data_IF_696190418877
#
_entry.id   IF_696190418877
#
_cell.length_a   1.000
_cell.length_b   1.000
_cell.length_c   1.000
_cell.angle_alpha   90.00
_cell.angle_beta   90.00
_cell.angle_gamma   90.00
#
_symmetry.space_group_name_H-M   'P 1'
#
loop_
_entity.id
_entity.type
_entity.pdbx_description
1 polymer ?
#
# COMPACT_ATOMS: atom_id res chain seq x y z
N UNK A 1 -22.50 23.22 -9.32
CA UNK A 1 -20.82 22.52 -8.59
C UNK A 1 -20.72 23.02 -7.33
N UNK A 2 -21.33 22.42 -6.48
CA UNK A 2 -20.69 22.67 -5.30
C UNK A 2 -19.20 22.01 -5.28
N UNK A 3 -18.32 22.01 -4.86
CA UNK A 3 -17.52 21.88 -4.68
C UNK A 3 -17.73 21.51 -2.82
N UNK A 4 -17.70 20.16 -2.54
CA UNK A 4 -17.64 19.90 -1.41
C UNK A 4 -15.93 19.71 -0.94
N UNK A 5 -14.99 21.33 -0.47
CA UNK A 5 -14.13 21.10 0.60
C UNK A 5 -14.35 20.34 1.20
N UNK A 6 -14.01 19.06 1.08
CA UNK A 6 -13.35 18.08 2.66
C UNK A 6 -12.32 18.66 3.06
N UNK A 7 -12.54 19.80 3.94
CA UNK A 7 -11.64 20.24 4.89
C UNK A 7 -11.30 19.22 5.52
N UNK A 8 -9.83 18.63 5.04
CA UNK A 8 -8.95 17.51 6.03
C UNK A 8 -8.04 18.43 6.90
N UNK A 9 -8.59 18.89 8.17
CA UNK A 9 -7.93 19.49 9.06
C UNK A 9 -6.40 18.71 9.16
N UNK A 10 -5.54 19.70 8.45
CA UNK A 10 -3.76 19.84 8.48
C UNK A 10 -3.78 19.83 10.27
N UNK A 11 -3.78 18.98 10.69
CA UNK A 11 -3.59 19.34 12.80
C UNK A 11 -2.51 19.28 12.84
N UNK A 12 -1.47 18.92 13.37
CA UNK A 12 -0.24 18.82 13.82
C UNK A 12 1.32 19.60 12.67
N UNK A 13 0.49 20.10 11.82
CA UNK A 13 1.42 21.39 10.96
C UNK A 13 1.22 22.75 11.67
N UNK A 14 0.44 22.98 12.92
CA UNK A 14 0.26 24.24 13.71
C UNK A 14 -1.53 24.51 13.75
N UNK A 15 -1.74 24.16 12.91
CA UNK A 15 -3.63 24.25 12.45
C UNK A 15 -4.16 23.18 13.87
N UNK A 16 -4.18 23.30 15.02
CA UNK A 16 -4.69 22.20 16.30
C UNK A 16 -5.76 23.44 16.64
N UNK A 17 -7.04 23.31 17.27
CA UNK A 17 -8.13 23.81 17.18
C UNK A 17 -7.51 24.58 18.79
N UNK A 18 -7.83 25.77 18.90
CA UNK A 18 -7.44 26.41 20.27
C UNK A 18 -7.75 25.25 21.62
N UNK A 19 -7.27 24.84 22.06
CA UNK A 19 -7.42 24.38 23.80
C UNK A 19 -8.30 24.54 24.47
N UNK A 20 -9.05 25.83 24.14
CA UNK A 20 -10.08 26.91 24.67
C UNK A 20 -11.33 26.76 24.02
N UNK A 21 -11.47 25.88 23.06
CA UNK A 21 -12.56 25.75 22.47
C UNK A 21 -12.66 26.82 21.24
N UNK A 22 -13.29 26.76 20.71
CA UNK A 22 -13.98 28.04 19.63
C UNK A 22 -13.96 29.11 20.10
N UNK A 23 -13.13 30.11 20.10
CA UNK A 23 -13.27 31.46 20.44
C UNK A 23 -14.38 31.88 20.60
N UNK A 24 -15.12 32.69 21.89
CA UNK A 24 -16.91 33.07 21.90
C UNK A 24 -17.15 34.17 20.60
N UNK A 25 -16.15 34.25 20.29
CA UNK A 25 -16.29 35.06 19.01
C UNK A 25 -15.99 34.29 18.00
N UNK A 26 -16.83 33.29 17.77
CA UNK A 26 -16.74 32.67 16.29
C UNK A 26 -17.63 33.38 15.33
N UNK A 27 -16.65 34.50 14.64
CA UNK A 27 -17.21 35.40 13.46
C UNK A 27 -18.11 33.72 12.57
N UNK A 28 -18.63 34.34 12.33
CA UNK A 28 -19.39 33.24 11.18
C UNK A 28 -20.23 34.47 9.53
N UNK A 29 -20.84 33.92 8.59
CA UNK A 29 -21.03 34.57 7.50
C UNK A 29 -20.38 35.39 7.17
N UNK A 30 -20.99 36.50 6.26
CA UNK A 30 -20.51 38.10 5.93
C UNK A 30 -19.21 38.60 7.16
N UNK A 31 -19.26 38.12 8.59
CA UNK A 31 -18.32 38.98 9.22
C UNK A 31 -16.81 38.19 9.09
N UNK A 32 -16.80 36.65 8.24
CA UNK A 32 -15.24 36.28 8.55
C UNK A 32 -14.58 37.16 7.52
N UNK A 33 -13.57 37.06 7.86
CA UNK A 33 -12.16 38.14 7.60
C UNK A 33 -12.46 37.20 5.70
N UNK A 34 -12.45 38.63 4.88
CA UNK A 34 -12.25 38.35 3.42
C UNK A 34 -11.29 37.85 3.03
N UNK A 35 -9.85 37.87 4.14
CA UNK A 35 -8.73 37.10 3.93
C UNK A 35 -8.30 35.94 4.56
N UNK A 36 -7.82 35.02 4.32
CA UNK A 36 -7.41 33.85 5.40
C UNK A 36 -6.56 34.28 6.62
N UNK A 37 -7.04 33.91 7.24
CA UNK A 37 -5.99 34.75 8.37
C UNK A 37 -4.95 33.11 8.68
N UNK A 38 -3.79 33.37 8.61
CA UNK A 38 -2.57 32.43 8.99
C UNK A 38 -2.69 33.06 10.22
N UNK A 39 -1.80 31.51 11.19
CA UNK A 39 -1.53 31.50 12.38
C UNK A 39 0.52 31.38 12.04
N UNK A 40 0.82 32.10 13.15
CA UNK A 40 2.20 32.13 13.01
C UNK A 40 2.70 30.71 12.72
N UNK A 41 3.98 31.14 11.50
CA UNK A 41 4.90 30.04 11.00
C UNK A 41 5.74 29.43 11.92
N UNK A 42 5.15 27.91 12.25
CA UNK A 42 6.20 27.25 13.26
C UNK A 42 7.38 26.42 11.96
N UNK A 43 8.44 26.24 12.67
CA UNK A 43 9.60 25.63 11.91
C UNK A 43 9.41 23.96 12.33
N UNK A 44 9.86 23.23 10.99
CA UNK A 44 9.70 22.04 11.29
C UNK A 44 10.75 20.89 11.59
N UNK A 45 11.56 20.62 12.46
CA UNK A 45 12.56 20.65 12.66
C UNK A 45 12.74 18.97 12.61
N UNK A 46 11.58 18.17 12.22
CA UNK A 46 11.95 16.96 11.52
C UNK A 46 11.62 16.80 10.30
N UNK A 47 11.77 17.60 9.53
CA UNK A 47 11.65 17.57 8.28
C UNK A 47 13.09 18.47 7.75
N UNK A 48 12.85 19.47 8.28
CA UNK A 48 14.66 20.36 8.19
C UNK A 48 16.04 19.80 8.32
N UNK A 49 16.62 20.42 7.96
CA UNK A 49 17.99 19.44 7.77
C UNK A 49 19.01 20.74 7.22
N UNK A 50 20.50 20.64 7.31
CA UNK A 50 21.13 21.56 6.96
C UNK A 50 21.42 21.97 5.47
N UNK A 51 20.63 20.99 4.71
CA UNK A 51 21.09 21.12 3.39
C UNK A 51 19.74 22.05 2.91
N UNK A 52 19.37 22.01 1.24
CA UNK A 52 18.64 22.57 0.92
C UNK A 52 17.09 22.02 0.47
N UNK A 53 15.98 22.31 1.76
CA UNK A 53 15.08 21.53 1.80
C UNK A 53 13.56 22.04 0.88
N UNK A 54 13.33 21.75 0.31
CA UNK A 54 12.58 22.94 -1.02
C UNK A 54 11.41 22.00 -1.39
N UNK A 55 10.11 22.59 -1.85
CA UNK A 55 9.18 22.46 -3.03
C UNK A 55 8.55 21.06 -2.14
N UNK A 56 7.86 21.65 -0.93
CA UNK A 56 7.18 20.62 -0.33
C UNK A 56 6.34 20.52 -1.07
N UNK A 57 5.50 19.41 -1.49
CA UNK A 57 4.22 19.05 -1.59
C UNK A 57 3.18 18.06 -1.10
N UNK A 58 1.91 18.10 -0.47
CA UNK A 58 1.33 17.16 0.32
C UNK A 58 0.25 16.74 -0.36
N UNK A 59 0.36 15.21 -0.29
CA UNK A 59 -1.37 14.60 -0.63
C UNK A 59 -2.32 14.82 -0.45
N UNK A 60 -3.64 14.80 -1.47
CA UNK A 60 -5.08 14.89 -1.03
C UNK A 60 -5.18 14.90 0.12
N UNK A 61 -4.85 13.67 0.98
CA UNK A 61 -5.83 13.00 2.15
C UNK A 61 -5.02 13.55 3.34
N UNK A 62 -3.45 14.58 3.65
CA UNK A 62 -3.06 14.64 3.96
C UNK A 62 -1.79 14.02 4.83
N UNK A 63 -1.55 12.27 4.29
CA UNK A 63 -1.04 11.36 4.60
C UNK A 63 0.45 11.50 4.34
N UNK A 64 0.61 12.31 3.56
CA UNK A 64 2.29 12.09 3.06
C UNK A 64 2.98 14.01 2.73
N UNK A 65 4.04 13.98 3.20
CA UNK A 65 4.68 15.38 2.65
C UNK A 65 6.09 14.75 1.79
N UNK A 66 6.27 15.07 0.48
CA UNK A 66 7.14 15.42 -0.19
C UNK A 66 8.11 16.13 -0.84
N UNK A 67 9.03 16.26 -0.56
CA UNK A 67 9.77 17.68 -1.07
C UNK A 67 11.51 17.01 -1.35
N UNK A 68 12.39 18.07 -2.13
CA UNK A 68 13.72 17.63 -2.46
C UNK A 68 14.11 18.15 -1.59
N UNK A 69 15.44 17.61 -1.14
CA UNK A 69 16.34 18.08 -0.62
C UNK A 69 18.04 17.47 -0.98
N UNK A 70 18.80 18.37 -0.90
CA UNK A 70 20.26 17.74 -1.01
C UNK A 70 21.37 17.65 0.29
N UNK A 71 20.31 17.18 1.36
CA UNK A 71 20.80 16.30 2.63
C UNK A 71 21.43 15.35 2.39
N UNK A 72 22.50 15.27 3.66
CA UNK A 72 23.90 14.36 3.27
C UNK A 72 22.79 12.68 3.63
N UNK A 73 23.57 12.12 2.67
CA UNK A 73 23.24 10.34 2.31
C UNK A 73 22.20 10.45 1.61
N UNK A 74 22.01 10.99 0.47
CA UNK A 74 21.31 11.14 -1.07
C UNK A 74 22.07 10.48 -1.91
N UNK A 75 21.84 10.26 -3.18
CA UNK A 75 22.18 9.86 -4.47
C UNK A 75 22.96 10.25 -4.95
N UNK A 76 22.88 11.91 -4.81
CA UNK A 76 23.32 12.86 -5.84
C UNK A 76 23.44 14.48 -5.35
N UNK A 77 22.69 15.05 -6.33
CA UNK A 77 22.59 16.64 -6.15
C UNK A 77 21.44 16.53 -5.22
N UNK A 78 20.35 17.11 -5.35
CA UNK A 78 18.98 16.79 -4.68
C UNK A 78 17.95 15.53 -4.81
N UNK A 79 17.24 15.25 -3.90
CA UNK A 79 16.40 13.75 -3.84
C UNK A 79 15.27 14.28 -3.46
N UNK A 80 14.26 13.39 -3.95
CA UNK A 80 12.68 13.45 -3.42
C UNK A 80 13.07 12.97 -2.25
N UNK A 81 12.46 13.36 -1.08
CA UNK A 81 12.24 12.50 0.51
C UNK A 81 10.96 12.65 0.20
N UNK A 82 9.98 11.80 1.30
CA UNK A 82 8.93 11.78 1.42
C UNK A 82 8.88 11.28 3.45
N UNK A 83 7.90 12.07 3.76
CA UNK A 83 7.65 11.83 5.10
C UNK A 83 6.14 11.67 5.24
N UNK A 84 5.97 10.29 6.44
CA UNK A 84 4.25 10.22 6.55
C UNK A 84 4.08 11.19 7.95
N UNK A 85 2.73 12.33 7.28
CA UNK A 85 2.20 12.72 8.57
C UNK A 85 1.45 11.72 9.29
N UNK A 86 1.26 11.54 11.02
CA UNK A 86 0.57 10.96 11.86
C UNK A 86 -0.06 12.20 12.90
N UNK A 87 -1.32 12.38 12.59
CA UNK A 87 -2.21 13.22 13.25
C UNK A 87 -1.75 14.47 12.59
N UNK A 88 -1.21 14.85 11.48
CA UNK A 88 -0.90 15.61 10.94
C UNK A 88 0.63 16.62 11.19
N UNK A 89 1.47 15.51 12.50
CA UNK A 89 2.66 16.00 12.89
C UNK A 89 3.91 14.97 11.59
N UNK A 90 4.78 15.35 11.14
CA UNK A 90 5.89 14.91 10.30
C UNK A 90 6.34 13.41 11.14
N UNK A 91 6.89 12.46 10.53
CA UNK A 91 7.83 11.96 11.07
C UNK A 91 9.22 12.18 10.19
N UNK A 92 10.50 11.16 10.55
CA UNK A 92 11.92 11.27 9.84
C UNK A 92 11.20 10.74 8.16
N UNK A 93 11.56 12.04 7.61
CA UNK A 93 11.84 11.77 6.17
C UNK A 93 12.46 10.61 5.85
N UNK A 94 12.21 10.26 4.49
CA UNK A 94 13.03 8.99 3.74
C UNK A 94 13.27 9.22 2.26
N UNK A 95 14.37 8.99 2.18
CA UNK A 95 14.73 9.04 0.45
C UNK A 95 13.96 8.20 -0.20
N UNK A 96 13.50 8.71 -1.22
CA UNK A 96 12.05 7.80 -2.25
C UNK A 96 13.09 6.21 -3.11
N UNK A 97 14.35 6.43 -2.72
CA UNK A 97 15.59 5.32 -3.34
C UNK A 97 15.78 5.88 -5.04
N UNK A 98 16.30 4.53 -5.53
CA UNK A 98 16.88 4.57 -7.00
C UNK A 98 16.21 4.75 -7.77
N UNK A 99 15.33 4.03 -7.48
CA UNK A 99 13.72 4.07 -9.25
C UNK A 99 13.48 5.45 -9.09
N UNK A 100 13.80 6.92 -8.15
CA UNK A 100 13.12 7.81 -8.25
C UNK A 100 14.42 8.55 -8.34
N UNK A 101 15.37 8.96 -7.67
CA UNK A 101 16.69 9.69 -7.23
C UNK A 101 18.01 9.09 -7.92
N UNK A 102 19.18 9.53 -7.55
CA UNK A 102 19.79 9.10 -9.14
C UNK A 102 20.88 10.01 -8.84
N UNK A 103 22.05 9.97 -8.96
CA UNK A 103 23.66 10.97 -9.11
C UNK A 103 23.46 12.58 -9.40
N UNK A 104 21.89 12.48 -9.93
CA UNK A 104 21.55 14.26 -10.35
C UNK A 104 20.70 15.33 -9.42
N UNK A 105 19.81 15.82 -10.47
CA UNK A 105 19.15 16.81 -9.54
C UNK A 105 17.87 16.04 -9.22
N UNK A 106 17.13 15.87 -8.53
CA UNK A 106 15.23 15.37 -8.41
C UNK A 106 14.68 16.54 -7.61
N UNK A 107 13.81 17.29 -8.18
CA UNK A 107 13.13 18.24 -7.21
C UNK A 107 11.75 18.64 -7.57
N UNK A 108 11.61 19.67 -7.67
CA UNK A 108 9.65 20.43 -7.58
C UNK A 108 8.91 18.90 -7.68
N UNK A 109 8.82 18.16 -6.85
CA UNK A 109 7.70 17.13 -6.66
C UNK A 109 6.36 17.74 -6.98
N UNK A 110 5.58 16.75 -7.88
CA UNK A 110 3.94 17.42 -7.87
C UNK A 110 3.03 15.82 -7.46
N UNK A 111 2.11 15.38 -7.15
CA UNK A 111 1.81 14.57 -6.74
C UNK A 111 0.37 14.29 -7.14
N UNK A 112 -0.15 13.36 -7.70
CA UNK A 112 -1.48 12.68 -7.59
C UNK A 112 -1.84 11.14 -7.73
N UNK A 113 -2.78 10.91 -7.48
CA UNK A 113 -3.47 9.42 -6.73
C UNK A 113 -2.62 9.00 -6.21
N UNK A 114 -3.26 10.10 -4.82
CA UNK A 114 -2.67 9.76 -3.08
C UNK A 114 -1.13 9.59 -3.22
N UNK A 115 -0.53 10.42 -3.62
CA UNK A 115 0.98 9.77 -3.97
C UNK A 115 1.60 9.02 -4.59
N UNK A 116 0.76 7.74 -5.37
CA UNK A 116 1.01 6.94 -6.08
C UNK A 116 1.42 7.00 -7.65
N UNK A 117 1.34 8.52 -7.72
CA UNK A 117 1.97 8.67 -9.24
C UNK A 117 2.85 10.29 -9.02
N UNK A 118 3.71 10.63 -8.77
CA UNK A 118 4.82 11.27 -9.35
C UNK A 118 5.18 12.20 -10.61
N UNK A 119 5.24 13.23 -10.71
CA UNK A 119 5.44 14.16 -11.64
C UNK A 119 6.71 14.85 -10.92
N UNK A 120 8.12 15.47 -11.35
CA UNK A 120 8.99 15.95 -10.82
C UNK A 120 9.89 16.46 -11.76
N UNK A 121 11.11 16.94 -11.60
CA UNK A 121 12.07 17.61 -12.51
C UNK A 121 13.49 16.81 -12.61
N UNK A 122 13.83 16.63 -13.06
CA UNK A 122 15.39 15.86 -13.22
C UNK A 122 16.28 16.38 -14.69
N UNK A 123 17.80 16.39 -13.96
CA UNK A 123 18.47 16.52 -14.99
C UNK A 123 19.49 15.66 -15.81
N UNK A 124 18.99 14.23 -15.28
CA UNK A 124 19.51 13.15 -15.92
C UNK A 124 19.89 12.87 -17.14
N UNK A 125 19.08 13.78 -17.81
CA UNK A 125 19.37 13.47 -19.70
C UNK A 125 20.01 14.90 -20.24
N UNK A 126 20.61 15.71 -19.51
CA UNK A 126 21.67 16.93 -19.57
C UNK A 126 20.26 17.54 -19.52
N UNK A 127 19.39 17.86 -19.61
CA UNK A 127 17.92 19.45 -19.53
C UNK A 127 18.10 19.53 -18.14
N UNK A 128 18.54 20.32 -17.14
CA UNK A 128 18.04 20.80 -16.68
C UNK A 128 17.28 21.21 -15.53
N UNK A 129 15.80 21.04 -16.49
CA UNK A 129 14.72 20.82 -15.84
C UNK A 129 13.50 20.02 -16.59
N UNK A 130 14.04 18.72 -17.07
CA UNK A 130 13.46 17.75 -17.68
C UNK A 130 11.98 17.59 -16.98
N UNK A 131 11.19 17.11 -17.30
CA UNK A 131 10.10 16.70 -16.63
C UNK A 131 9.79 15.50 -16.60
N UNK A 132 10.07 14.55 -15.27
CA UNK A 132 9.91 13.08 -15.25
C UNK A 132 8.32 12.53 -14.41
N UNK A 133 8.08 11.91 -14.72
CA UNK A 133 6.77 10.64 -14.19
C UNK A 133 7.65 9.88 -13.60
N UNK A 134 6.46 9.16 -12.31
CA UNK A 134 6.60 7.64 -11.80
C UNK A 134 5.76 7.62 -11.38
N UNK A 135 4.76 6.02 -11.22
CA UNK A 135 4.10 5.09 -11.09
C UNK A 135 4.37 4.41 -10.19
N UNK A 136 3.67 4.24 -9.00
CA UNK A 136 3.85 3.48 -7.85
C UNK A 136 3.44 2.00 -7.71
N UNK A 137 3.29 0.99 -8.37
CA UNK A 137 2.75 -0.26 -8.79
C UNK A 137 3.06 -1.09 -6.78
N UNK A 138 1.76 -0.25 -6.22
CA UNK A 138 1.38 -0.55 -4.56
C UNK A 138 0.89 -2.27 -4.96
N UNK A 139 1.33 -3.22 -4.86
CA UNK A 139 0.57 -4.54 -4.34
C UNK A 139 0.98 -4.71 -3.38
N UNK A 140 0.06 -4.19 -2.41
CA UNK A 140 -0.35 -4.61 -1.13
C UNK A 140 -1.26 -5.59 -0.94
N UNK A 141 -0.79 -6.58 -0.32
CA UNK A 141 -1.67 -7.59 0.18
C UNK A 141 -1.75 -7.29 1.43
N UNK A 142 -2.51 -6.86 2.32
CA UNK A 142 -3.13 -6.57 3.88
C UNK A 142 -4.25 -7.86 4.05
N UNK A 143 -3.54 -8.95 4.44
CA UNK A 143 -4.33 -9.95 5.16
C UNK A 143 -4.88 -8.96 6.65
N UNK A 144 -6.13 -8.88 6.26
CA UNK A 144 -6.91 -9.21 7.40
C UNK A 144 -7.68 -9.92 8.51
N UNK A 145 -6.44 -10.22 9.25
CA UNK A 145 -6.37 -11.36 10.15
C UNK A 145 -8.13 -11.21 11.05
N UNK A 146 -8.45 -9.94 11.37
CA UNK A 146 -9.55 -10.15 11.81
C UNK A 146 -10.68 -10.41 10.91
N UNK A 147 -10.69 -11.42 9.85
CA UNK A 147 -11.89 -11.61 9.34
C UNK A 147 -11.65 -13.01 9.06
N UNK A 148 -10.99 -13.36 9.34
CA UNK A 148 -10.30 -15.21 9.69
C UNK A 148 -11.13 -15.64 10.89
N UNK A 149 -11.48 -16.85 10.92
CA UNK A 149 -12.35 -17.06 12.01
C UNK A 149 -11.76 -17.16 13.15
N UNK A 150 -11.90 -16.63 14.56
CA UNK A 150 -11.13 -17.30 15.86
C UNK A 150 -10.78 -18.09 16.28
N UNK A 151 -9.64 -19.27 16.69
CA UNK A 151 -9.55 -19.98 17.37
C UNK A 151 -10.58 -21.23 17.74
N UNK A 152 -11.51 -20.39 18.53
CA UNK A 152 -12.53 -21.12 18.74
C UNK A 152 -13.63 -21.44 18.15
N UNK A 153 -13.27 -20.63 16.77
CA UNK A 153 -14.52 -21.08 15.68
C UNK A 153 -14.25 -22.84 15.14
N UNK A 154 -12.97 -22.73 15.00
CA UNK A 154 -12.11 -24.28 14.72
C UNK A 154 -12.53 -25.09 15.68
N UNK A 155 -12.19 -24.97 16.98
CA UNK A 155 -13.00 -25.82 18.37
C UNK A 155 -14.07 -26.29 17.90
N UNK A 156 -15.16 -25.42 17.95
CA UNK A 156 -16.50 -25.50 17.72
C UNK A 156 -16.82 -26.52 16.55
N UNK A 157 -16.12 -26.49 15.44
CA UNK A 157 -16.42 -26.77 14.24
C UNK A 157 -15.68 -27.83 13.56
N UNK A 158 -14.88 -28.52 14.78
CA UNK A 158 -13.86 -29.62 14.41
C UNK A 158 -15.23 -31.13 13.55
N UNK A 159 -16.02 -31.36 14.39
CA UNK A 159 -17.32 -32.28 13.60
C UNK A 159 -17.07 -31.75 12.01
N UNK A 160 -17.47 -31.30 11.48
CA UNK A 160 -17.89 -30.57 10.09
C UNK A 160 -16.25 -30.67 9.65
N UNK A 161 -15.40 -30.41 10.39
CA UNK A 161 -14.01 -30.27 9.76
C UNK A 161 -13.74 -31.70 9.10
N UNK A 162 -13.98 -32.66 10.20
CA UNK A 162 -13.78 -34.03 9.71
C UNK A 162 -14.37 -34.60 8.93
N UNK A 163 -15.83 -34.54 9.15
CA UNK A 163 -16.64 -35.08 7.79
C UNK A 163 -16.70 -34.50 6.30
N UNK A 164 -15.69 -33.03 6.08
CA UNK A 164 -15.51 -32.58 5.12
C UNK A 164 -14.27 -33.33 4.64
N UNK A 165 -13.25 -33.50 5.66
CA UNK A 165 -12.25 -34.36 5.64
C UNK A 165 -12.54 -35.73 4.93
N UNK A 166 -12.87 -36.63 5.63
CA UNK A 166 -13.10 -37.35 5.57
C UNK A 166 -14.24 -37.95 4.09
N UNK A 167 -14.90 -36.60 3.47
CA UNK A 167 -15.93 -36.52 2.64
C UNK A 167 -14.86 -36.23 1.07
N UNK A 168 -13.92 -35.81 1.04
CA UNK A 168 -13.22 -35.91 0.49
C UNK A 168 -11.99 -36.85 0.20
N UNK A 169 -11.34 -36.95 1.13
CA UNK A 169 -11.39 -38.95 0.94
C UNK A 169 -11.71 -39.91 0.65
N UNK A 170 -13.04 -39.94 1.02
CA UNK A 170 -13.91 -40.54 -0.24
C UNK A 170 -14.05 -40.36 -1.13
N UNK A 171 -14.45 -39.17 -1.79
CA UNK A 171 -13.98 -38.89 -3.17
C UNK A 171 -12.97 -39.05 -3.82
N UNK A 172 -12.06 -38.97 -3.40
CA UNK A 172 -11.07 -39.24 -3.79
C UNK A 172 -10.51 -40.86 -4.04
N UNK A 173 -11.13 -41.92 -2.89
CA UNK A 173 -10.84 -42.91 -3.31
C UNK A 173 -11.95 -43.79 -4.02
N UNK A 174 -13.08 -43.55 -4.23
CA UNK A 174 -13.88 -43.13 -4.94
C UNK A 174 -13.52 -43.30 -6.64
N UNK A 175 -12.84 -41.61 -7.23
CA UNK A 175 -12.34 -41.41 -7.93
C UNK A 175 -11.07 -42.41 -8.49
N UNK A 176 -9.83 -42.98 -7.49
CA UNK A 176 -8.91 -43.65 -7.99
C UNK A 176 -9.64 -44.85 -7.95
N UNK A 177 -10.39 -45.58 -7.75
CA UNK A 177 -11.06 -46.84 -7.92
C UNK A 177 -12.20 -47.00 -9.14
N UNK A 178 -12.88 -45.73 -9.55
CA UNK A 178 -13.10 -45.93 -10.94
C UNK A 178 -12.54 -45.67 -12.36
N UNK A 179 -10.83 -45.45 -12.02
CA UNK A 179 -10.24 -45.77 -13.37
C UNK A 179 -9.07 -46.33 -12.73
N UNK A 180 -9.78 -47.42 -11.79
CA UNK A 180 -8.89 -48.89 -11.81
C UNK A 180 -9.38 -49.50 -13.22
N UNK A 181 -8.18 -49.59 -14.25
CA UNK A 181 -8.77 -51.09 -14.97
C UNK A 181 -8.83 -52.12 -14.27
N UNK A 182 -9.71 -53.41 -14.98
CA UNK A 182 -10.19 -54.54 -14.94
C UNK A 182 -8.48 -55.19 -14.68
N UNK A 183 -8.20 -56.10 -14.05
CA UNK A 183 -6.70 -57.27 -13.88
C UNK A 183 -7.27 -58.25 -15.16
N UNK A 184 -6.34 -58.45 -16.19
CA UNK A 184 -6.38 -59.33 -17.26
C UNK A 184 -6.37 -60.46 -16.45
N UNK A 185 -7.91 -60.95 -17.32
CA UNK A 185 -8.16 -62.38 -16.96
C UNK A 185 -6.84 -63.68 -16.97
N UNK A 186 -6.43 -64.19 -16.13
CA UNK A 186 -5.29 -65.52 -16.08
C UNK A 186 -6.19 -66.34 -17.50
N UNK A 187 -5.59 -67.09 -18.58
CA UNK A 187 -6.43 -68.36 -19.21
C UNK A 187 -6.38 -69.09 -18.62
N UNK A 188 -8.22 -70.37 -18.57
CA UNK A 188 -7.97 -71.25 -17.70
C UNK A 188 -6.68 -72.52 -18.57
N UNK A 189 -6.30 -73.29 -17.99
CA UNK A 189 -5.01 -74.18 -18.54
C UNK A 189 -5.86 -75.21 -19.18
N UNK A 190 -5.55 -75.52 -20.49
CA UNK A 190 -5.75 -76.13 -22.06
C UNK A 190 -6.07 -77.55 -21.32
N UNK A 191 -7.65 -77.79 -21.49
CA UNK A 191 -7.53 -79.55 -20.98
C UNK A 191 -7.10 -79.90 -22.60
N UNK A 192 -6.41 -80.71 -22.62
CA UNK A 192 -5.26 -81.63 -23.08
C UNK A 192 -6.68 -82.83 -23.25
N UNK A 193 -7.45 -83.06 -24.47
CA UNK A 193 -8.21 -84.45 -24.85
C UNK A 193 -7.29 -85.19 -25.09
N UNK A 194 -7.17 -86.08 -24.55
CA UNK A 194 -6.52 -87.43 -25.27
C UNK A 194 -7.26 -88.00 -26.11
N UNK A 195 -7.07 -88.56 -27.14
CA UNK A 195 -7.44 -89.18 -28.62
C UNK A 195 -7.37 -90.45 -27.97
N UNK A 196 -8.11 -91.56 -28.50
CA UNK A 196 -8.12 -93.26 -28.01
C UNK A 196 -7.47 -93.76 -29.37
N UNK A 197 -6.39 -94.77 -29.08
CA UNK A 197 -5.74 -95.43 -30.17
C UNK A 197 -6.86 -96.08 -30.68
N UNK A 198 -6.59 -96.65 -31.19
CA UNK A 198 -7.74 -97.48 -31.98
C UNK A 198 -7.75 -97.65 -33.85
#
# INVERSE_FOLDING_TARGET
LEAHYRYTPLYGLGFEPDPAGPSPNVIEGDDLPKTPIFRHAKHLPVLSSPGNDSAPVITDHGDFLYFASNRKGGFGGSDIYRSRLIKNAPNAPFNLGEEINGEFDETHPAIRMAGFHLLFNSDRDGNAFGLYNAKSKRVVRRYDYSKMPPSDWFGNNLGLLFAFILSLALLVYLFLRWFRKPSPKVPDPEVVADSPSG
#
